data_IF_075426227474
#
_entry.id   IF_075426227474
#
_cell.length_a   1.000
_cell.length_b   1.000
_cell.length_c   1.000
_cell.angle_alpha   90.00
_cell.angle_beta   90.00
_cell.angle_gamma   90.00
#
_symmetry.space_group_name_H-M   'P 1'
#
loop_
_entity.id
_entity.type
_entity.pdbx_description
1 polymer ?
#
# COMPACT_ATOMS: atom_id res chain seq x y z
N UNK A 1 18.63 15.18 3.86
CA UNK A 1 18.56 14.29 2.92
C UNK A 1 17.42 14.80 1.74
N UNK A 2 18.24 14.49 0.60
CA UNK A 2 17.87 15.25 -0.67
C UNK A 2 16.39 15.46 -1.36
N UNK A 3 16.02 16.11 -2.11
CA UNK A 3 14.70 16.44 -3.13
C UNK A 3 13.26 17.40 -1.61
N UNK A 4 13.58 18.41 -2.04
CA UNK A 4 11.63 18.82 -2.24
C UNK A 4 11.15 18.62 -0.71
N UNK A 5 11.37 18.09 0.06
CA UNK A 5 10.65 18.40 1.38
C UNK A 5 9.52 16.99 1.59
N UNK A 6 9.57 15.76 0.55
CA UNK A 6 9.36 14.65 0.38
C UNK A 6 10.24 13.62 0.53
N UNK A 7 10.41 12.77 1.56
CA UNK A 7 11.90 11.67 1.76
C UNK A 7 11.29 9.95 1.35
N UNK A 8 9.94 9.96 1.02
CA UNK A 8 9.12 9.18 1.14
C UNK A 8 10.37 8.10 -0.30
N UNK A 9 10.62 8.33 -1.31
CA UNK A 9 11.26 7.44 -2.20
C UNK A 9 12.74 6.85 -1.54
N UNK A 10 13.68 7.73 -0.52
CA UNK A 10 14.66 7.65 -0.12
C UNK A 10 14.46 6.34 1.32
N UNK A 11 13.38 6.12 1.76
CA UNK A 11 12.17 5.65 3.15
C UNK A 11 11.59 4.61 2.37
N UNK A 12 11.66 4.59 1.49
CA UNK A 12 11.22 3.27 0.53
C UNK A 12 12.17 2.70 -0.13
N UNK A 13 13.32 2.49 -0.62
CA UNK A 13 14.37 2.35 -0.45
C UNK A 13 14.86 1.76 0.79
N UNK A 14 15.47 2.46 1.73
CA UNK A 14 16.23 1.83 2.77
C UNK A 14 15.00 1.05 3.05
N UNK A 15 13.79 1.12 3.27
CA UNK A 15 13.18 -0.03 4.12
C UNK A 15 13.31 -1.49 3.43
N UNK A 16 13.05 -1.75 1.75
CA UNK A 16 13.48 -2.71 0.64
C UNK A 16 15.09 -3.15 1.01
N UNK A 17 16.21 -2.39 1.53
CA UNK A 17 17.31 -2.74 1.30
C UNK A 17 17.83 -3.24 2.55
N UNK A 18 16.56 -3.27 3.97
CA UNK A 18 16.82 -3.75 4.92
C UNK A 18 16.50 -5.32 4.58
N UNK A 19 15.41 -5.00 3.94
CA UNK A 19 14.68 -6.68 3.76
C UNK A 19 15.28 -7.63 2.99
N UNK A 20 15.61 -6.52 1.99
CA UNK A 20 16.84 -7.42 1.38
C UNK A 20 17.61 -8.21 1.48
N UNK A 21 18.91 -7.41 2.75
CA UNK A 21 19.84 -8.24 3.29
C UNK A 21 19.35 -9.12 4.22
N UNK A 22 18.20 -8.50 4.94
CA UNK A 22 17.55 -9.41 5.64
C UNK A 22 17.11 -11.65 5.08
N UNK A 23 16.57 -10.61 4.02
CA UNK A 23 16.10 -11.87 2.69
C UNK A 23 17.95 -13.08 2.66
N UNK A 24 19.04 -12.22 2.37
CA UNK A 24 20.21 -12.45 1.70
C UNK A 24 20.49 -13.40 2.78
N UNK A 25 20.47 -12.56 4.06
CA UNK A 25 21.08 -13.91 5.59
C UNK A 25 20.09 -14.91 5.60
N UNK A 26 19.09 -14.49 5.19
CA UNK A 26 18.17 -15.91 5.35
C UNK A 26 18.57 -16.97 4.39
N UNK A 27 18.45 -16.64 3.66
CA UNK A 27 18.93 -17.56 2.26
C UNK A 27 20.38 -17.92 2.39
N UNK A 28 21.08 -17.54 3.02
CA UNK A 28 22.74 -18.18 3.34
C UNK A 28 22.62 -19.07 4.56
N UNK A 29 22.11 -18.30 5.32
CA UNK A 29 21.63 -19.64 6.71
C UNK A 29 20.73 -20.74 6.04
N UNK A 30 19.92 -20.79 5.36
CA UNK A 30 19.14 -21.96 4.87
C UNK A 30 20.03 -22.77 3.77
N UNK A 31 21.49 -22.56 3.06
CA UNK A 31 22.22 -23.10 2.29
C UNK A 31 23.19 -23.77 3.00
N UNK A 32 23.93 -23.05 4.50
CA UNK A 32 25.25 -23.33 4.91
C UNK A 32 24.42 -23.77 5.94
N UNK A 33 23.91 -23.70 7.03
CA UNK A 33 23.19 -24.07 8.54
C UNK A 33 23.57 -26.02 8.38
N UNK A 34 23.94 -26.53 7.30
CA UNK A 34 23.84 -28.04 6.84
C UNK A 34 22.53 -28.88 7.24
N UNK A 35 21.89 -27.96 7.42
CA UNK A 35 20.29 -28.47 8.75
C UNK A 35 19.64 -28.72 7.20
N UNK A 36 19.63 -29.88 6.46
CA UNK A 36 18.52 -30.35 5.20
C UNK A 36 17.41 -30.13 6.02
N UNK A 37 16.23 -29.17 5.00
CA UNK A 37 15.27 -28.79 4.97
C UNK A 37 14.18 -30.01 5.76
N UNK A 38 14.42 -31.20 5.91
CA UNK A 38 13.94 -32.26 6.45
C UNK A 38 14.19 -32.73 8.05
N UNK A 39 15.44 -32.02 8.76
CA UNK A 39 15.78 -31.94 10.29
C UNK A 39 14.79 -30.94 10.37
N UNK A 40 13.51 -30.81 11.22
CA UNK A 40 12.96 -29.92 11.72
C UNK A 40 12.82 -30.37 13.44
N UNK A 41 13.86 -31.17 13.18
CA UNK A 41 13.30 -31.26 15.43
C UNK A 41 15.15 -31.55 15.56
N UNK A 42 16.14 -31.53 14.88
CA UNK A 42 17.19 -30.63 15.47
C UNK A 42 17.25 -29.87 15.97
N UNK A 43 18.37 -29.08 17.09
CA UNK A 43 18.57 -28.21 17.87
C UNK A 43 18.99 -26.79 17.11
N UNK A 44 19.77 -27.41 15.77
CA UNK A 44 20.43 -26.66 15.05
C UNK A 44 19.36 -26.12 14.12
N UNK A 45 18.43 -26.85 13.83
CA UNK A 45 16.88 -25.71 13.01
C UNK A 45 16.01 -25.40 14.11
N UNK A 46 15.79 -25.34 14.82
CA UNK A 46 15.09 -24.73 16.14
C UNK A 46 16.14 -23.52 16.70
N UNK A 47 16.63 -23.33 16.57
CA UNK A 47 17.87 -22.09 16.09
C UNK A 47 17.58 -21.46 15.59
N UNK A 48 17.83 -21.99 14.15
CA UNK A 48 17.93 -21.11 13.21
C UNK A 48 16.45 -20.58 12.36
N UNK A 49 15.46 -21.40 12.63
CA UNK A 49 13.92 -21.36 11.89
C UNK A 49 13.78 -19.96 11.55
N UNK A 50 13.58 -18.86 12.39
CA UNK A 50 13.69 -17.51 12.65
C UNK A 50 14.28 -16.96 11.29
N UNK A 51 15.63 -17.36 11.19
CA UNK A 51 16.73 -16.14 10.70
C UNK A 51 16.63 -16.96 9.13
N UNK A 52 16.03 -18.19 8.98
CA UNK A 52 15.93 -18.48 7.23
C UNK A 52 14.37 -18.12 7.00
N UNK A 53 13.82 -17.57 8.17
CA UNK A 53 12.62 -17.72 7.78
C UNK A 53 11.99 -17.19 6.33
N UNK A 54 12.78 -15.62 6.36
CA UNK A 54 12.25 -15.01 4.82
C UNK A 54 12.57 -15.72 3.71
N UNK A 55 13.62 -17.06 3.61
CA UNK A 55 13.91 -17.57 2.23
C UNK A 55 13.34 -18.50 2.24
N UNK A 56 13.17 -19.77 3.73
CA UNK A 56 12.50 -20.70 3.37
C UNK A 56 11.16 -20.99 4.56
N UNK A 57 10.74 -21.76 3.99
CA UNK A 57 9.17 -21.88 5.26
C UNK A 57 9.02 -23.44 4.75
N UNK A 58 8.57 -24.32 6.00
CA UNK A 58 8.18 -25.34 6.14
C UNK A 58 6.51 -25.31 7.36
N UNK A 59 5.29 -25.95 6.95
CA UNK A 59 4.30 -26.16 7.45
C UNK A 59 3.70 -28.01 7.17
N UNK A 60 3.93 -28.41 8.48
CA UNK A 60 3.23 -29.51 8.93
C UNK A 60 1.91 -30.13 10.05
N UNK A 61 1.83 -28.71 9.76
CA UNK A 61 -0.15 -28.39 10.72
C UNK A 61 0.43 -28.46 12.30
N UNK A 62 -0.37 -29.30 13.25
CA UNK A 62 -0.50 -29.20 14.64
C UNK A 62 0.57 -29.85 15.25
N UNK A 63 1.41 -31.14 14.64
CA UNK A 63 2.59 -31.98 15.19
C UNK A 63 3.22 -32.40 14.28
N UNK A 64 4.54 -32.30 14.20
CA UNK A 64 5.68 -32.37 13.37
C UNK A 64 5.51 -34.23 12.92
N UNK A 65 5.54 -34.53 11.79
CA UNK A 65 5.57 -35.85 11.49
C UNK A 65 7.06 -36.44 12.34
N UNK A 66 6.21 -37.67 12.27
CA UNK A 66 7.60 -38.95 13.38
C UNK A 66 9.05 -39.14 12.49
N UNK A 67 8.86 -39.04 11.32
CA UNK A 67 10.02 -38.84 10.55
C UNK A 67 9.48 -38.20 9.00
N UNK A 68 11.02 -37.44 9.13
CA UNK A 68 10.31 -36.74 7.58
C UNK A 68 11.85 -37.06 6.45
N UNK A 69 10.92 -37.87 5.77
CA UNK A 69 12.45 -38.59 4.37
C UNK A 69 12.68 -37.27 2.54
N UNK A 70 11.50 -36.77 2.60
CA UNK A 70 11.46 -35.93 1.60
C UNK A 70 10.95 -34.54 2.22
N UNK A 71 10.98 -33.36 1.29
CA UNK A 71 10.07 -32.24 1.53
C UNK A 71 8.87 -32.41 1.48
N UNK A 72 8.51 -33.54 0.65
CA UNK A 72 7.11 -33.56 0.07
C UNK A 72 6.35 -34.25 1.14
N UNK A 73 6.94 -34.09 2.25
CA UNK A 73 5.99 -34.89 4.04
C UNK A 73 5.65 -33.69 4.67
N UNK A 74 6.04 -32.45 4.16
CA UNK A 74 4.97 -31.28 4.65
C UNK A 74 4.05 -31.06 4.06
N UNK A 75 2.97 -30.23 4.50
CA UNK A 75 2.04 -29.77 3.90
C UNK A 75 2.12 -28.89 3.09
N UNK A 76 3.43 -28.22 3.60
CA UNK A 76 3.54 -26.65 2.67
C UNK A 76 5.27 -26.57 2.92
N UNK A 77 5.61 -26.27 2.06
CA UNK A 77 7.08 -25.80 1.49
C UNK A 77 7.31 -24.96 0.43
N UNK A 78 8.08 -24.34 1.04
CA UNK A 78 8.31 -22.93 -0.51
C UNK A 78 9.52 -22.33 0.10
N UNK A 79 10.53 -22.40 -0.84
CA UNK A 79 11.50 -21.32 -0.97
C UNK A 79 10.66 -19.83 -1.57
N UNK A 80 11.48 -18.86 -0.80
CA UNK A 80 10.44 -17.42 -1.54
C UNK A 80 11.65 -16.84 -2.05
N UNK A 81 11.42 -16.04 -3.36
CA UNK A 81 12.46 -15.24 -3.23
C UNK A 81 12.45 -13.83 -2.66
N UNK A 82 12.87 -12.59 -3.36
CA UNK A 82 12.80 -11.80 -2.53
C UNK A 82 12.07 -10.74 -2.10
N UNK A 83 11.52 -10.34 -1.11
CA UNK A 83 9.87 -9.67 -0.79
C UNK A 83 10.16 -8.70 -1.26
N UNK A 84 9.47 -7.80 -1.19
CA UNK A 84 9.19 -6.49 -1.97
C UNK A 84 8.08 -5.37 -0.90
N UNK A 85 8.51 -4.63 -0.99
CA UNK A 85 7.45 -3.61 -0.37
C UNK A 85 7.24 -2.55 -0.80
N UNK A 86 6.13 -2.30 -1.01
CA UNK A 86 5.31 -0.77 -2.08
C UNK A 86 4.81 -0.33 -1.14
N UNK A 87 4.55 1.12 -1.00
CA UNK A 87 3.91 1.77 -0.57
C UNK A 87 2.39 2.32 -1.21
N UNK A 88 1.22 2.38 -0.46
CA UNK A 88 -0.03 2.68 -1.62
C UNK A 88 -0.53 4.29 -0.60
N UNK A 89 0.15 4.58 0.47
CA UNK A 89 -0.34 5.77 1.24
C UNK A 89 0.42 5.69 2.89
N UNK A 90 0.22 6.85 3.77
CA UNK A 90 0.86 6.81 5.25
C UNK A 90 0.10 5.36 5.87
N UNK A 91 -0.93 4.99 5.24
CA UNK A 91 -1.21 3.63 6.35
C UNK A 91 -1.50 2.52 5.48
N UNK A 92 -0.96 2.19 4.69
CA UNK A 92 -1.44 1.05 3.95
C UNK A 92 -0.06 0.59 3.04
N UNK A 93 0.42 -0.86 2.94
CA UNK A 93 1.70 -0.78 2.01
C UNK A 93 0.75 -2.20 1.46
N UNK A 94 1.62 -2.87 0.43
CA UNK A 94 2.47 -3.88 -0.23
C UNK A 94 2.67 -4.94 -0.50
N UNK A 95 2.55 -6.47 0.28
CA UNK A 95 3.48 -6.41 0.31
C UNK A 95 3.90 -7.91 -0.77
N UNK A 96 4.92 -7.89 -1.26
CA UNK A 96 4.96 -9.13 -2.21
C UNK A 96 5.61 -9.86 -1.76
N UNK A 97 5.26 -11.55 -2.05
CA UNK A 97 5.90 -12.73 -2.29
C UNK A 97 6.06 -13.36 -3.11
N UNK A 98 7.16 -13.62 -3.89
CA UNK A 98 7.58 -15.27 -4.36
C UNK A 98 7.64 -16.16 -4.32
N UNK A 99 7.25 -17.45 -4.54
CA UNK A 99 7.51 -19.28 -4.22
C UNK A 99 8.06 -19.30 -5.18
N UNK A 100 9.16 -19.46 -5.28
CA UNK A 100 11.12 -19.37 -6.41
C UNK A 100 10.78 -21.00 -6.54
N UNK A 101 10.73 -21.70 -5.43
CA UNK A 101 10.11 -23.34 -5.39
C UNK A 101 9.13 -24.01 -4.12
N UNK A 102 8.32 -24.76 -4.63
CA UNK A 102 7.90 -25.35 -3.19
C UNK A 102 6.50 -26.11 -3.86
N UNK A 103 5.60 -26.45 -3.10
CA UNK A 103 4.19 -27.53 -3.27
C UNK A 103 3.62 -26.86 -1.79
N UNK A 104 2.01 -26.87 -2.06
CA UNK A 104 1.38 -26.94 -1.75
C UNK A 104 -0.25 -28.10 -1.81
N UNK A 105 0.00 -28.56 -0.05
CA UNK A 105 -0.95 -29.71 -0.31
C UNK A 105 -2.62 -29.07 -0.38
N UNK A 106 -3.20 -29.63 -0.99
CA UNK A 106 -4.32 -29.47 -1.00
C UNK A 106 -5.60 -29.83 0.14
N UNK A 107 -5.10 -30.65 1.39
CA UNK A 107 -5.79 -30.93 2.34
C UNK A 107 -5.10 -30.55 3.70
N UNK A 108 -4.95 -28.64 3.13
CA UNK A 108 -4.95 -28.06 3.80
C UNK A 108 -5.72 -28.16 5.05
N UNK A 109 -7.22 -28.34 5.05
CA UNK A 109 -7.80 -28.36 6.37
C UNK A 109 -7.74 -29.19 7.39
N UNK A 110 -6.95 -30.46 7.10
CA UNK A 110 -6.56 -31.69 7.97
C UNK A 110 -5.04 -30.77 8.81
N UNK A 111 -4.80 -29.80 8.63
CA UNK A 111 -3.56 -29.68 9.41
C UNK A 111 -3.59 -29.16 10.97
N UNK A 112 -4.98 -29.03 11.30
CA UNK A 112 -5.52 -29.28 12.61
C UNK A 112 -5.56 -30.64 13.66
N UNK A 113 -5.93 -31.26 12.81
CA UNK A 113 -5.41 -32.94 13.34
C UNK A 113 -4.20 -33.11 13.61
N UNK A 114 -4.22 -34.07 14.81
CA UNK A 114 -2.95 -34.52 15.21
C UNK A 114 -2.24 -35.31 14.88
N UNK A 115 -1.00 -35.31 14.25
CA UNK A 115 -0.58 -36.77 13.47
C UNK A 115 -0.94 -37.02 11.76
N UNK A 116 -1.28 -36.11 11.22
CA UNK A 116 -2.15 -36.59 9.72
C UNK A 116 -1.07 -36.77 8.87
N UNK A 117 -0.90 -37.74 8.19
CA UNK A 117 0.23 -38.40 7.03
C UNK A 117 0.15 -37.28 6.25
N UNK A 118 0.82 -36.82 5.26
CA UNK A 118 0.57 -36.04 3.89
C UNK A 118 0.60 -37.26 2.91
N UNK A 119 -0.78 -36.80 2.02
CA UNK A 119 -1.07 -37.41 0.92
C UNK A 119 -0.60 -36.61 -0.26
N UNK A 120 0.51 -37.66 -0.97
CA UNK A 120 1.59 -36.54 -1.82
C UNK A 120 0.82 -36.55 -3.15
N UNK A 121 0.02 -37.15 -3.34
CA UNK A 121 -0.71 -37.22 -4.49
C UNK A 121 -1.47 -35.67 -4.11
N UNK A 122 -1.91 -35.04 -3.72
CA UNK A 122 -2.36 -34.05 -3.31
C UNK A 122 -1.50 -32.45 -3.14
N UNK A 123 -0.15 -32.88 -3.30
CA UNK A 123 0.91 -31.41 -3.38
C UNK A 123 0.88 -30.91 -4.93
N UNK A 124 0.52 -29.86 -4.72
CA UNK A 124 0.98 -29.20 -5.94
C UNK A 124 1.93 -27.98 -6.31
N UNK A 125 2.94 -28.59 -7.24
CA UNK A 125 3.74 -27.46 -7.61
C UNK A 125 3.49 -25.68 -7.58
N UNK A 126 4.19 -25.25 -6.79
CA UNK A 126 3.65 -23.79 -6.96
C UNK A 126 4.63 -22.80 -7.43
N UNK A 127 5.65 -23.39 -8.10
CA UNK A 127 6.97 -22.55 -8.74
C UNK A 127 6.53 -21.06 -9.16
N UNK A 128 7.07 -19.91 -8.98
CA UNK A 128 7.06 -18.92 -9.53
C UNK A 128 5.69 -18.35 -9.24
N UNK A 129 4.85 -18.77 -8.33
CA UNK A 129 3.59 -18.37 -7.48
C UNK A 129 3.69 -16.86 -7.05
N UNK A 130 3.13 -15.63 -7.30
CA UNK A 130 3.42 -14.51 -6.66
C UNK A 130 1.94 -14.14 -6.00
N UNK A 131 2.41 -13.62 -4.90
CA UNK A 131 1.00 -12.82 -3.83
C UNK A 131 1.52 -12.08 -3.30
N UNK A 132 0.03 -11.20 -3.55
CA UNK A 132 0.62 -9.56 -3.25
C UNK A 132 -0.48 -9.50 -1.97
N UNK A 133 -0.42 -9.25 -0.73
CA UNK A 133 -0.70 -8.65 0.63
C UNK A 133 -0.56 -7.22 0.74
N UNK A 134 -2.17 -6.82 1.21
CA UNK A 134 -2.55 -5.45 1.87
C UNK A 134 -2.30 -5.52 2.82
N UNK A 135 -1.05 -4.69 3.71
CA UNK A 135 -0.62 -4.78 5.02
C UNK A 135 -1.10 -3.40 5.88
N UNK A 136 -1.67 -3.14 6.74
CA UNK A 136 -1.56 -1.45 7.22
C UNK A 136 -0.15 -1.50 8.17
N UNK A 137 0.29 -0.57 8.42
CA UNK A 137 1.29 -0.24 9.25
C UNK A 137 1.04 0.64 10.60
N UNK A 138 2.24 0.96 11.30
CA UNK A 138 2.22 2.06 11.77
C UNK A 138 3.53 2.79 12.27
N UNK A 139 3.87 3.46 12.42
CA UNK A 139 5.59 3.91 12.98
C UNK A 139 5.30 4.22 14.65
N UNK A 140 6.34 3.56 14.93
CA UNK A 140 6.55 3.69 16.10
C UNK A 140 8.41 4.32 16.69
N UNK A 141 8.23 4.61 17.61
CA UNK A 141 9.92 5.22 17.93
C UNK A 141 10.07 5.14 19.29
N UNK A 142 11.63 4.37 19.08
CA UNK A 142 12.41 4.32 20.33
C UNK A 142 13.08 5.53 20.62
N UNK A 143 13.17 6.23 21.61
CA UNK A 143 13.52 7.70 22.28
C UNK A 143 14.98 7.01 22.81
N UNK A 144 15.92 7.77 22.84
CA UNK A 144 17.05 7.31 23.72
C UNK A 144 18.00 8.31 23.40
N UNK A 145 18.86 8.68 24.60
CA UNK A 145 19.89 9.50 24.74
C UNK A 145 21.38 8.77 24.45
N UNK A 146 21.99 8.91 23.85
CA UNK A 146 23.66 7.87 24.30
C UNK A 146 24.46 9.54 23.53
N UNK A 147 25.38 9.45 24.31
CA UNK A 147 26.50 10.32 24.34
C UNK A 147 27.42 10.42 22.47
N UNK A 148 27.17 8.77 21.67
CA UNK A 148 27.61 9.07 21.08
C UNK A 148 27.02 9.13 19.58
N UNK A 149 26.02 9.12 19.79
CA UNK A 149 24.56 9.28 19.11
C UNK A 149 24.02 10.60 18.83
N UNK A 150 23.93 11.18 17.54
CA UNK A 150 24.03 12.97 17.17
C UNK A 150 24.16 13.74 18.31
N UNK A 151 23.71 15.34 18.31
CA UNK A 151 24.28 15.78 18.96
C UNK A 151 23.94 15.75 20.69
N UNK A 152 25.25 15.70 21.50
CA UNK A 152 24.98 15.31 22.86
C UNK A 152 23.95 15.73 23.61
N UNK A 153 23.36 16.86 23.18
CA UNK A 153 22.11 17.53 24.02
C UNK A 153 20.88 16.93 23.85
N UNK A 154 20.13 16.45 22.52
CA UNK A 154 19.24 15.90 21.57
C UNK A 154 18.91 14.49 22.31
N UNK A 155 17.34 14.39 21.86
CA UNK A 155 16.72 12.62 22.18
C UNK A 155 17.02 12.03 20.68
N UNK A 156 17.55 11.16 20.79
CA UNK A 156 17.58 10.25 18.97
C UNK A 156 16.37 9.83 19.28
N UNK A 157 15.91 10.08 18.16
CA UNK A 157 14.32 9.04 17.52
C UNK A 157 14.80 7.73 16.19
N UNK A 158 14.76 6.46 16.97
CA UNK A 158 14.68 5.52 15.81
C UNK A 158 13.22 5.44 15.41
N UNK A 159 13.16 5.94 14.66
CA UNK A 159 11.82 5.21 13.56
C UNK A 159 11.62 3.99 13.53
N UNK A 160 10.93 3.11 13.91
CA UNK A 160 10.23 1.88 13.03
C UNK A 160 8.97 1.67 12.52
N UNK A 161 8.78 0.85 11.46
CA UNK A 161 7.89 0.43 10.75
C UNK A 161 7.96 -0.77 11.16
N UNK A 162 6.08 -0.61 11.61
CA UNK A 162 5.49 -2.17 12.02
C UNK A 162 4.34 -2.48 11.06
N UNK A 163 5.01 -3.17 10.60
CA UNK A 163 3.37 -3.85 9.53
C UNK A 163 2.84 -5.23 10.57
N UNK A 164 1.38 -4.44 10.42
CA UNK A 164 0.23 -5.16 11.07
C UNK A 164 0.14 -6.70 10.15
N UNK A 165 0.74 -7.34 10.19
CA UNK A 165 0.25 -8.67 9.40
C UNK A 165 -0.96 -9.77 9.61
N UNK A 166 -1.67 -9.13 10.66
CA UNK A 166 -2.65 -9.46 11.64
C UNK A 166 -3.69 -8.90 10.50
N UNK A 167 -3.68 -7.57 9.87
CA UNK A 167 -5.02 -6.87 8.92
C UNK A 167 -4.09 -7.70 7.60
N UNK A 168 -3.20 -8.69 7.23
CA UNK A 168 -2.95 -9.00 5.81
C UNK A 168 -4.10 -9.15 5.13
N UNK A 169 -4.10 -8.48 4.14
CA UNK A 169 -5.56 -8.95 2.84
C UNK A 169 -4.79 -9.38 1.46
N UNK A 170 -5.30 -10.26 1.18
CA UNK A 170 -4.54 -10.62 -0.29
C UNK A 170 -5.53 -9.91 -1.29
N UNK A 171 -4.93 -9.79 -1.99
CA UNK A 171 -5.02 -8.90 -3.13
C UNK A 171 -4.87 -9.87 -4.87
N UNK A 172 -4.01 -10.33 -4.77
CA UNK A 172 -3.74 -10.92 -5.76
C UNK A 172 -2.97 -12.43 -6.12
N UNK A 173 -3.13 -13.59 -6.14
CA UNK A 173 -2.73 -14.38 -6.56
C UNK A 173 -2.44 -14.84 -7.77
N UNK A 174 -1.12 -15.05 -8.19
CA UNK A 174 -0.93 -15.54 -9.54
C UNK A 174 0.47 -16.67 -9.62
N UNK A 175 0.30 -17.94 -10.73
CA UNK A 175 1.03 -18.91 -10.93
C UNK A 175 2.25 -17.69 -11.45
N UNK A 176 3.18 -18.47 -12.34
CA UNK A 176 4.50 -18.17 -13.28
C UNK A 176 3.62 -17.76 -14.23
N UNK A 177 4.24 -16.68 -14.88
CA UNK A 177 4.09 -16.05 -16.00
C UNK A 177 2.57 -15.05 -15.69
N UNK A 178 2.14 -14.48 -15.03
CA UNK A 178 0.92 -14.09 -14.72
C UNK A 178 -0.17 -15.47 -14.84
N UNK A 179 0.29 -16.79 -15.06
CA UNK A 179 -0.89 -17.96 -15.62
C UNK A 179 -1.70 -17.76 -14.06
N UNK A 180 -3.74 -17.96 -14.47
CA UNK A 180 -4.05 -18.47 -13.15
C UNK A 180 -4.05 -19.97 -12.56
N UNK A 181 -3.41 -19.82 -11.45
CA UNK A 181 -3.42 -21.25 -10.78
C UNK A 181 -5.15 -21.56 -10.96
N UNK A 182 -5.46 -22.86 -10.02
CA UNK A 182 -6.70 -23.25 -10.43
C UNK A 182 -7.27 -23.26 -8.85
N UNK A 183 -8.53 -22.82 -8.44
CA UNK A 183 -9.26 -22.55 -7.20
C UNK A 183 -8.59 -23.47 -6.09
N UNK A 184 -8.38 -24.73 -6.06
CA UNK A 184 -8.08 -25.51 -4.94
C UNK A 184 -6.57 -24.89 -4.67
N UNK A 185 -5.95 -24.68 -5.72
CA UNK A 185 -4.34 -24.51 -5.43
C UNK A 185 -4.30 -23.04 -4.81
N UNK A 186 -5.30 -21.69 -5.29
CA UNK A 186 -5.48 -20.68 -4.59
C UNK A 186 -5.90 -20.48 -3.14
N UNK A 187 -6.68 -21.34 -2.80
CA UNK A 187 -7.48 -21.59 -1.63
C UNK A 187 -6.52 -21.96 -0.59
N UNK A 188 -5.54 -23.03 -1.06
CA UNK A 188 -4.44 -23.92 -0.47
C UNK A 188 -3.29 -22.86 -0.35
N UNK A 189 -2.87 -21.95 -1.37
CA UNK A 189 -2.07 -21.28 -1.11
C UNK A 189 -2.21 -20.03 0.00
N UNK A 190 -3.01 -19.59 -0.12
CA UNK A 190 -3.76 -18.32 0.57
C UNK A 190 -3.71 -18.75 2.39
N UNK A 191 -4.29 -19.99 2.64
CA UNK A 191 -4.20 -20.82 3.94
C UNK A 191 -2.31 -20.41 4.14
N UNK A 192 -1.80 -21.48 3.41
CA UNK A 192 -0.62 -21.58 3.83
C UNK A 192 0.27 -20.08 3.82
N UNK A 193 0.10 -19.43 3.03
CA UNK A 193 1.01 -18.01 3.23
C UNK A 193 0.33 -17.16 4.15
N UNK A 194 -0.83 -16.96 4.40
CA UNK A 194 -1.41 -16.38 5.85
C UNK A 194 -0.73 -16.93 7.09
N UNK A 195 -0.63 -18.38 7.10
CA UNK A 195 0.51 -19.10 8.40
C UNK A 195 1.99 -18.74 8.28
N UNK A 196 2.65 -18.73 6.96
CA UNK A 196 3.77 -18.14 6.72
C UNK A 196 3.66 -16.88 7.40
N UNK A 197 2.92 -15.38 7.46
CA UNK A 197 3.13 -14.55 7.13
C UNK A 197 2.85 -14.22 9.21
N UNK A 198 1.97 -15.01 9.68
CA UNK A 198 1.81 -15.33 11.31
C UNK A 198 3.10 -15.55 11.73
N UNK A 199 4.37 -16.55 11.09
CA UNK A 199 5.31 -17.23 11.59
C UNK A 199 6.55 -15.89 11.82
N UNK A 200 6.21 -15.03 10.04
CA UNK A 200 6.95 -13.94 10.18
C UNK A 200 6.99 -13.00 11.30
N UNK A 201 5.94 -12.94 11.95
CA UNK A 201 5.58 -11.84 13.02
C UNK A 201 6.59 -12.42 14.36
N UNK A 202 6.61 -13.89 14.28
CA UNK A 202 6.85 -14.27 15.74
C UNK A 202 8.71 -14.50 15.31
N UNK A 203 8.61 -14.26 13.94
CA UNK A 203 10.41 -13.43 13.83
C UNK A 203 11.01 -12.90 13.46
N UNK A 204 10.02 -11.80 13.97
CA UNK A 204 10.02 -10.42 13.88
C UNK A 204 10.33 -9.53 12.98
N UNK A 205 10.11 -9.93 11.63
CA UNK A 205 10.55 -9.92 10.29
C UNK A 205 9.32 -8.85 9.89
N UNK A 206 8.28 -8.49 10.52
CA UNK A 206 7.63 -7.56 10.56
C UNK A 206 7.73 -5.61 10.77
N UNK A 207 8.93 -5.71 11.44
CA UNK A 207 9.54 -4.70 11.88
C UNK A 207 10.45 -3.87 11.38
N UNK A 208 10.81 -2.85 10.36
CA UNK A 208 11.84 -2.24 10.02
C UNK A 208 11.96 -1.01 10.30
N UNK A 209 13.49 -0.57 10.47
CA UNK A 209 14.00 0.44 10.86
C UNK A 209 13.38 1.95 9.59
N UNK A 210 12.90 2.86 9.88
CA UNK A 210 12.61 3.81 9.07
C UNK A 210 14.08 4.75 8.88
N UNK A 211 14.20 6.12 7.79
CA UNK A 211 15.09 6.80 7.72
C UNK A 211 15.91 7.03 9.14
N UNK A 212 16.47 6.84 9.69
CA UNK A 212 17.35 7.66 11.40
C UNK A 212 16.53 8.88 11.15
N UNK A 213 16.86 9.79 12.20
CA UNK A 213 16.94 11.62 13.31
C UNK A 213 17.43 11.21 13.96
N UNK A 214 18.40 12.35 13.90
CA UNK A 214 19.71 12.24 15.25
C UNK A 214 19.82 13.46 15.08
N UNK A 215 19.38 14.32 14.53
CA UNK A 215 19.63 15.43 14.42
C UNK A 215 18.51 16.64 15.39
N UNK A 216 18.73 17.43 15.66
CA UNK A 216 17.63 18.41 16.28
C UNK A 216 16.49 18.93 15.66
N UNK A 217 15.19 18.72 16.35
CA UNK A 217 14.07 18.15 15.51
C UNK A 217 13.58 19.48 14.38
N UNK A 218 14.56 20.00 14.18
CA UNK A 218 14.39 21.57 13.18
C UNK A 218 14.08 21.06 11.72
N UNK A 219 14.70 19.52 11.47
CA UNK A 219 15.41 19.58 9.98
C UNK A 219 14.70 17.71 9.72
N UNK A 220 13.84 17.66 10.41
CA UNK A 220 13.00 16.04 10.57
C UNK A 220 12.41 15.89 9.18
N UNK A 221 13.02 14.56 8.80
CA UNK A 221 12.49 14.04 7.21
C UNK A 221 11.16 14.16 7.05
N UNK A 222 10.29 14.91 6.47
CA UNK A 222 9.13 14.38 6.36
C UNK A 222 9.09 13.30 5.36
N UNK A 223 7.85 12.25 5.70
CA UNK A 223 7.69 11.26 4.57
C UNK A 223 6.43 11.13 4.12
N UNK A 224 5.62 11.29 3.26
CA UNK A 224 4.08 11.14 2.29
C UNK A 224 4.20 10.13 1.43
N UNK A 225 4.02 8.88 1.78
CA UNK A 225 4.23 7.85 0.92
C UNK A 225 2.52 7.96 -0.22
N UNK A 226 2.06 8.70 0.24
CA UNK A 226 0.64 9.40 -0.04
C UNK A 226 0.74 9.99 -1.37
N UNK A 227 1.78 10.88 -1.41
CA UNK A 227 2.03 12.02 -2.58
C UNK A 227 2.92 11.26 -3.67
N UNK A 228 3.85 10.45 -3.42
CA UNK A 228 4.66 9.47 -4.00
C UNK A 228 4.04 8.23 -5.02
N UNK A 229 4.59 8.89 -6.22
CA UNK A 229 3.99 7.86 -7.56
C UNK A 229 5.03 7.10 -7.84
N UNK A 230 5.23 5.67 -7.39
CA UNK A 230 5.78 4.38 -8.10
C UNK A 230 4.88 4.09 -9.29
N UNK A 231 5.46 4.57 -10.71
CA UNK A 231 4.81 3.90 -11.64
C UNK A 231 4.82 2.67 -11.83
N UNK A 232 5.71 1.97 -11.53
CA UNK A 232 5.43 0.51 -11.19
C UNK A 232 4.40 -0.50 -10.39
N UNK A 233 3.17 0.23 -9.55
CA UNK A 233 2.04 0.06 -9.19
C UNK A 233 0.79 0.35 -10.00
N UNK A 234 0.18 -0.20 -10.19
CA UNK A 234 -1.57 -1.00 -10.66
C UNK A 234 -1.90 0.12 -9.61
N UNK A 235 -2.30 1.02 -9.34
CA UNK A 235 -3.14 1.53 -8.50
C UNK A 235 -5.10 1.12 -8.57
N UNK A 236 -5.22 0.75 -9.68
CA UNK A 236 -6.38 0.75 -9.78
C UNK A 236 -6.57 -0.89 -9.53
N UNK A 237 -5.73 -1.56 -10.01
CA UNK A 237 -5.77 -3.13 -9.54
C UNK A 237 -5.66 -3.30 -7.85
N UNK A 238 -5.00 -3.03 -6.95
CA UNK A 238 -4.57 -2.72 -5.97
C UNK A 238 -5.83 -2.08 -4.56
N UNK A 239 -6.32 -1.33 -5.89
CA UNK A 239 -7.34 -0.51 -4.50
C UNK A 239 -9.17 -0.80 -5.31
N UNK A 240 -9.01 -1.95 -6.30
CA UNK A 240 -10.62 -2.71 -6.33
C UNK A 240 -11.20 -2.80 -5.09
N UNK A 241 -12.29 -2.23 -5.24
CA UNK A 241 -13.33 -2.52 -4.16
C UNK A 241 -13.25 -2.23 -2.84
N UNK A 242 -12.09 -1.18 -2.45
CA UNK A 242 -12.04 -1.01 -0.86
C UNK A 242 -13.15 0.10 -0.73
N UNK A 243 -13.81 -0.07 0.33
CA UNK A 243 -14.65 0.57 0.55
C UNK A 243 -13.95 1.67 1.75
N UNK A 244 -14.84 2.97 2.07
CA UNK A 244 -13.92 3.68 2.79
C UNK A 244 -15.12 4.12 4.00
N UNK A 245 -14.26 3.68 5.23
CA UNK A 245 -15.26 3.92 6.51
C UNK A 245 -16.58 2.90 6.33
N UNK A 246 -16.13 1.50 5.97
CA UNK A 246 -17.53 1.03 4.88
C UNK A 246 -18.53 1.94 4.02
N UNK A 247 -18.36 2.81 3.71
CA UNK A 247 -19.35 3.23 2.21
C UNK A 247 -18.33 2.99 1.09
N UNK A 248 -19.25 2.26 0.10
CA UNK A 248 -18.74 2.13 -1.31
C UNK A 248 -18.86 3.26 -1.97
N UNK A 249 -17.62 3.59 -2.62
CA UNK A 249 -16.95 4.63 -3.33
C UNK A 249 -17.30 4.67 -4.93
N UNK A 250 -18.63 3.45 -5.10
CA UNK A 250 -19.75 3.86 -6.14
C UNK A 250 -20.76 4.21 -5.72
N UNK A 251 -21.35 4.06 -4.31
CA UNK A 251 -22.52 5.24 -4.23
C UNK A 251 -21.86 6.71 -4.39
N UNK A 252 -20.38 7.30 -3.60
CA UNK A 252 -20.14 8.55 -3.51
C UNK A 252 -19.65 9.23 -4.90
N UNK A 253 -19.22 8.25 -5.87
CA UNK A 253 -19.77 8.62 -7.25
C UNK A 253 -21.00 8.59 -8.10
N UNK A 254 -22.04 7.69 -7.43
CA UNK A 254 -23.13 8.09 -8.25
C UNK A 254 -23.33 9.89 -7.98
N UNK A 255 -23.45 9.87 -6.52
CA UNK A 255 -24.19 10.88 -6.08
C UNK A 255 -22.95 12.36 -6.29
N UNK A 256 -22.28 12.25 -6.52
CA UNK A 256 -21.78 13.07 -7.36
C UNK A 256 -21.69 13.10 -8.66
N UNK A 257 -21.93 12.42 -9.55
CA UNK A 257 -22.52 12.64 -10.75
C UNK A 257 -23.66 13.34 -10.93
N UNK A 258 -24.99 12.56 -9.74
CA UNK A 258 -25.96 13.53 -9.89
C UNK A 258 -25.84 15.47 -9.43
N UNK A 259 -25.41 15.03 -8.50
CA UNK A 259 -25.06 16.63 -8.41
C UNK A 259 -23.98 17.55 -9.01
N UNK A 260 -23.16 16.94 -9.97
CA UNK A 260 -22.51 17.73 -11.11
C UNK A 260 -23.50 17.84 -12.44
N UNK A 261 -24.20 16.63 -12.66
CA UNK A 261 -25.66 16.88 -13.56
C UNK A 261 -26.38 18.06 -13.71
N UNK A 262 -27.14 17.61 -12.33
CA UNK A 262 -27.64 19.03 -11.35
C UNK A 262 -26.73 20.32 -11.67
N UNK A 263 -25.71 20.53 -11.04
CA UNK A 263 -25.01 22.20 -11.47
C UNK A 263 -24.98 22.26 -12.68
N UNK A 264 -24.51 21.45 -13.27
CA UNK A 264 -24.56 21.69 -15.18
C UNK A 264 -25.43 21.70 -15.71
N UNK A 265 -26.90 20.92 -15.59
CA UNK A 265 -28.29 21.78 -16.00
C UNK A 265 -28.44 23.46 -15.64
N UNK A 266 -28.13 23.21 -14.43
CA UNK A 266 -27.94 24.86 -13.78
C UNK A 266 -27.63 26.33 -14.12
N UNK A 267 -26.79 25.92 -14.83
CA UNK A 267 -25.24 27.12 -15.41
C UNK A 267 -26.26 28.18 -15.84
N UNK A 268 -27.10 27.91 -16.92
CA UNK A 268 -27.70 28.61 -17.69
C UNK A 268 -28.53 29.95 -16.98
N UNK A 269 -29.20 29.79 -15.74
CA UNK A 269 -29.80 30.74 -14.78
C UNK A 269 -30.01 30.52 -13.23
N UNK A 270 -28.41 30.64 -12.74
CA UNK A 270 -28.38 30.64 -11.35
C UNK A 270 -29.28 31.07 -10.58
N UNK A 271 -29.94 30.45 -8.75
CA UNK A 271 -30.34 31.05 -8.11
C UNK A 271 -29.29 31.01 -6.85
N UNK A 272 -28.49 29.62 -6.86
CA UNK A 272 -27.00 30.09 -5.81
C UNK A 272 -25.83 29.56 -6.48
N UNK A 273 -24.82 30.35 -6.33
CA UNK A 273 -23.45 29.95 -7.15
C UNK A 273 -22.42 28.82 -6.76
N UNK A 274 -23.15 28.77 -5.19
CA UNK A 274 -22.27 27.41 -4.27
C UNK A 274 -22.86 25.96 -5.20
N UNK A 275 -23.75 25.84 -5.50
CA UNK A 275 -24.36 25.04 -6.37
C UNK A 275 -24.12 24.81 -7.81
N UNK A 276 -23.68 25.97 -8.37
CA UNK A 276 -23.10 25.80 -9.72
C UNK A 276 -21.46 24.99 -9.64
N UNK A 277 -20.70 25.48 -8.46
CA UNK A 277 -19.37 25.07 -8.67
C UNK A 277 -18.86 23.73 -8.50
N UNK A 278 -19.32 22.69 -8.59
CA UNK A 278 -19.15 21.36 -8.96
C UNK A 278 -19.32 21.45 -10.17
N UNK A 279 -20.01 22.51 -11.34
CA UNK A 279 -19.53 22.02 -12.61
C UNK A 279 -18.77 23.24 -13.44
N UNK A 280 -18.88 24.17 -12.79
CA UNK A 280 -18.40 25.55 -13.24
C UNK A 280 -17.96 26.33 -11.97
N UNK A 281 -17.07 27.27 -12.33
CA UNK A 281 -16.39 28.26 -11.68
C UNK A 281 -15.84 29.40 -11.97
N UNK A 282 -16.69 30.56 -12.12
CA UNK A 282 -15.97 32.01 -12.30
C UNK A 282 -15.64 32.93 -11.15
N UNK A 283 -14.28 33.62 -11.57
CA UNK A 283 -14.03 34.67 -10.60
C UNK A 283 -15.34 35.88 -10.38
N UNK A 284 -16.00 36.18 -11.52
CA UNK A 284 -17.37 37.21 -11.33
C UNK A 284 -18.51 36.86 -10.30
N UNK A 285 -18.25 35.18 -10.02
CA UNK A 285 -18.99 35.16 -8.91
C UNK A 285 -18.24 35.12 -7.36
N UNK A 286 -16.99 34.95 -7.46
CA UNK A 286 -16.47 35.06 -6.13
C UNK A 286 -16.25 36.56 -5.17
N UNK A 287 -16.93 37.47 -5.76
CA UNK A 287 -16.80 38.58 -5.04
C UNK A 287 -15.47 39.41 -4.08
N UNK A 288 -15.51 40.96 -4.50
CA UNK A 288 -14.73 41.94 -3.68
C UNK A 288 -13.57 41.53 -3.96
N UNK A 289 -12.93 41.08 -4.37
CA UNK A 289 -11.35 40.97 -4.57
C UNK A 289 -10.85 41.70 -5.61
N UNK A 290 -9.69 42.90 -5.73
CA UNK A 290 -9.07 42.89 -6.91
C UNK A 290 -8.61 41.88 -7.40
N UNK A 291 -9.17 41.20 -8.30
CA UNK A 291 -8.16 40.27 -8.69
C UNK A 291 -7.94 40.67 -10.30
N UNK A 292 -6.70 40.68 -10.94
CA UNK A 292 -6.04 41.42 -11.95
C UNK A 292 -6.43 40.61 -13.23
N UNK A 293 -6.48 39.35 -12.93
CA UNK A 293 -6.66 38.78 -13.94
C UNK A 293 -8.94 37.64 -13.84
N UNK A 294 -9.33 37.84 -14.47
CA UNK A 294 -10.31 36.97 -14.32
C UNK A 294 -10.37 35.71 -14.99
N UNK A 295 -10.97 34.64 -14.38
CA UNK A 295 -10.78 33.59 -15.15
C UNK A 295 -12.55 32.74 -15.21
N UNK A 296 -12.74 31.83 -15.49
CA UNK A 296 -13.81 30.74 -16.05
C UNK A 296 -13.15 29.10 -16.47
N UNK A 297 -13.40 28.35 -15.28
CA UNK A 297 -13.33 27.44 -15.23
C UNK A 297 -14.22 26.33 -15.56
N UNK A 298 -14.51 25.44 -16.59
CA UNK A 298 -15.39 24.77 -16.71
C UNK A 298 -15.05 22.95 -16.16
N UNK A 299 -15.62 21.91 -15.41
CA UNK A 299 -15.30 20.55 -14.69
C UNK A 299 -16.21 19.91 -15.64
N UNK A 300 -15.47 18.91 -16.01
CA UNK A 300 -15.65 17.05 -16.10
C UNK A 300 -16.78 16.89 -14.66
N UNK A 301 -16.90 15.63 -14.60
CA UNK A 301 -17.27 14.87 -13.67
C UNK A 301 -16.51 14.89 -12.78
N UNK A 302 -16.21 15.06 -11.45
CA UNK A 302 -15.46 14.57 -10.53
C UNK A 302 -15.74 12.98 -9.81
N UNK A 303 -14.75 12.49 -9.70
CA UNK A 303 -14.39 10.96 -9.60
C UNK A 303 -13.63 11.04 -8.62
N UNK A 304 -14.43 10.21 -7.02
CA UNK A 304 -13.58 9.28 -6.39
C UNK A 304 -13.32 7.97 -6.33
N UNK A 305 -11.67 7.76 -5.81
CA UNK A 305 -11.22 6.64 -5.62
C UNK A 305 -10.95 6.24 -4.39
N UNK A 306 -11.00 5.46 -4.03
CA UNK A 306 -10.24 4.95 -2.41
C UNK A 306 -8.93 4.62 -3.08
N UNK A 307 -7.95 5.27 -1.85
CA UNK A 307 -6.81 5.04 -1.96
C UNK A 307 -6.52 3.88 -1.03
N UNK A 308 -6.82 3.84 0.43
CA UNK A 308 -7.10 2.87 1.47
C UNK A 308 -8.47 3.35 2.41
N UNK A 309 -8.84 2.24 2.85
CA UNK A 309 -10.02 2.02 4.01
C UNK A 309 -10.00 3.87 5.06
N UNK A 310 -9.00 4.73 4.89
CA UNK A 310 -9.09 5.78 5.06
C UNK A 310 -9.30 7.39 4.34
N UNK A 311 -7.97 6.89 3.18
CA UNK A 311 -8.02 8.05 2.18
C UNK A 311 -8.40 7.59 0.91
N UNK A 312 -9.14 8.34 0.46
CA UNK A 312 -9.53 8.62 -1.02
C UNK A 312 -8.64 9.52 -1.92
N UNK A 313 -8.77 9.71 -3.03
CA UNK A 313 -8.49 10.28 -3.85
C UNK A 313 -9.46 10.94 -4.48
N UNK A 314 -9.98 12.23 -4.95
CA UNK A 314 -10.77 13.25 -5.25
C UNK A 314 -9.91 14.09 -6.59
N UNK A 315 -10.47 13.49 -7.57
CA UNK A 315 -9.99 13.98 -9.20
C UNK A 315 -11.27 14.62 -9.75
N UNK A 316 -10.99 16.32 -10.39
CA UNK A 316 -11.67 16.90 -10.52
C UNK A 316 -10.90 16.98 -12.43
N UNK A 317 -11.92 16.79 -13.26
CA UNK A 317 -11.18 16.86 -14.80
C UNK A 317 -11.44 18.40 -14.71
N UNK A 318 -10.85 19.22 -15.78
CA UNK A 318 -10.99 20.70 -16.08
C UNK A 318 -11.02 20.31 -17.77
N UNK A 319 -12.18 20.79 -18.42
CA UNK A 319 -12.41 20.69 -19.51
C UNK A 319 -11.79 21.89 -20.22
N UNK A 320 -11.89 23.22 -19.22
CA UNK A 320 -11.42 24.12 -20.07
C UNK A 320 -11.43 25.33 -18.82
N UNK A 321 -10.20 25.79 -18.85
CA UNK A 321 -10.02 27.34 -17.89
C UNK A 321 -9.89 28.51 -19.08
N UNK A 322 -10.15 29.54 -18.67
CA UNK A 322 -10.38 30.34 -19.99
C UNK A 322 -9.66 31.57 -18.84
N UNK A 323 -8.63 32.79 -19.05
CA UNK A 323 -8.94 33.86 -18.53
C UNK A 323 -8.96 35.01 -19.19
N UNK A 324 -9.23 36.23 -18.73
CA UNK A 324 -10.32 37.29 -19.53
C UNK A 324 -9.34 38.82 -18.63
N UNK A 325 -8.84 39.38 -19.36
CA UNK A 325 -8.86 40.80 -18.34
C UNK A 325 -9.49 41.75 -17.68
N UNK A 326 -11.20 41.40 -18.42
CA UNK A 326 -11.91 42.55 -17.48
C UNK A 326 -12.94 41.12 -16.94
N UNK A 327 -14.47 41.54 -16.32
CA UNK A 327 -15.08 40.58 -15.72
C UNK A 327 -16.14 40.43 -16.67
N UNK A 328 -16.10 40.43 -17.93
CA UNK A 328 -16.87 40.80 -18.91
C UNK A 328 -16.50 39.70 -20.15
N UNK A 329 -16.98 38.30 -19.37
CA UNK A 329 -16.44 36.99 -19.57
C UNK A 329 -17.61 36.43 -21.24
N UNK A 330 -18.86 37.17 -21.01
CA UNK A 330 -19.26 37.04 -22.25
C UNK A 330 -18.95 37.29 -23.41
N UNK A 331 -18.66 38.54 -23.41
CA UNK A 331 -18.54 39.21 -24.59
C UNK A 331 -16.86 39.77 -25.01
N UNK A 332 -15.89 39.70 -23.92
CA UNK A 332 -14.43 39.20 -24.29
C UNK A 332 -13.85 37.79 -24.46
N UNK A 333 -12.98 38.01 -25.79
CA UNK A 333 -12.47 37.15 -25.89
C UNK A 333 -11.38 36.68 -25.23
N UNK A 334 -11.50 35.56 -24.55
CA UNK A 334 -10.07 35.10 -23.61
C UNK A 334 -8.88 35.09 -23.76
N UNK A 335 -7.65 35.75 -23.05
CA UNK A 335 -6.70 35.59 -23.37
C UNK A 335 -5.86 34.18 -23.19
N UNK A 336 -5.94 33.62 -22.39
CA UNK A 336 -5.43 31.98 -22.56
C UNK A 336 -6.44 31.17 -22.09
N UNK A 337 -6.50 30.41 -22.93
CA UNK A 337 -7.10 28.94 -22.53
C UNK A 337 -6.51 27.68 -22.09
N UNK A 338 -6.73 27.03 -21.50
CA UNK A 338 -5.89 25.55 -21.00
C UNK A 338 -7.22 24.31 -21.15
N UNK A 339 -6.88 23.32 -21.61
CA UNK A 339 -7.89 22.32 -21.97
C UNK A 339 -7.43 21.15 -21.09
N UNK A 340 -8.21 20.00 -21.02
CA UNK A 340 -8.10 18.56 -21.08
C UNK A 340 -7.06 18.76 -19.49
N UNK A 341 -7.00 19.83 -18.39
CA UNK A 341 -6.57 19.70 -17.06
C UNK A 341 -7.28 18.68 -16.62
N UNK A 342 -6.40 17.13 -15.37
CA UNK A 342 -6.49 16.83 -14.14
C UNK A 342 -6.25 17.42 -12.83
N UNK A 343 -6.77 17.56 -11.99
CA UNK A 343 -6.55 18.07 -10.46
C UNK A 343 -6.70 16.64 -9.99
N UNK A 344 -5.59 16.31 -9.09
CA UNK A 344 -6.15 15.10 -8.05
C UNK A 344 -5.51 15.78 -6.46
N UNK A 345 -6.32 15.81 -5.76
CA UNK A 345 -6.50 15.69 -4.20
C UNK A 345 -6.58 14.25 -3.37
N UNK A 346 -5.54 14.12 -2.58
CA UNK A 346 -5.74 13.16 -1.61
C UNK A 346 -6.61 13.86 -0.07
N UNK A 347 -7.59 13.10 0.36
CA UNK A 347 -8.32 13.46 1.56
C UNK A 347 -8.18 12.44 1.97
N UNK A 348 -7.99 12.62 3.14
CA UNK A 348 -8.46 12.03 5.03
C UNK A 348 -9.31 12.01 5.21
N UNK A 349 -10.10 11.21 5.15
CA UNK A 349 -11.39 10.75 5.75
C UNK A 349 -11.68 10.55 6.86
N UNK A 350 -12.79 11.70 7.64
CA UNK A 350 -12.70 11.40 9.48
C UNK A 350 -14.10 10.81 9.11
N UNK A 351 -14.06 9.51 10.17
CA UNK A 351 -15.47 9.15 10.73
C UNK A 351 -16.10 9.99 11.56
N UNK A 352 -17.38 10.51 11.91
CA UNK A 352 -18.22 11.66 12.60
C UNK A 352 -17.82 11.17 14.36
N UNK A 353 -17.11 11.65 14.87
CA UNK A 353 -16.59 12.02 16.04
C UNK A 353 -15.20 12.55 16.62
N UNK A 354 -14.43 12.66 15.52
CA UNK A 354 -13.25 13.26 15.66
C UNK A 354 -12.65 14.56 14.36
N UNK A 355 -13.97 15.93 14.03
CA UNK A 355 -13.31 16.43 13.44
C UNK A 355 -12.26 17.27 14.15
N UNK A 356 -11.01 17.10 13.78
CA UNK A 356 -9.56 17.39 13.68
C UNK A 356 -9.28 17.90 11.86
N UNK A 357 -9.43 19.35 11.57
CA UNK A 357 -9.18 20.04 10.50
C UNK A 357 -8.83 18.80 9.38
N UNK A 358 -9.74 18.91 8.71
CA UNK A 358 -9.16 18.48 7.51
C UNK A 358 -7.93 18.89 6.47
N UNK A 359 -6.63 18.36 6.28
CA UNK A 359 -5.53 18.39 5.84
C UNK A 359 -5.83 18.20 4.26
N UNK A 360 -6.30 18.98 3.12
CA UNK A 360 -6.05 18.27 2.05
C UNK A 360 -5.13 18.45 1.29
N UNK A 361 -4.05 17.69 0.80
CA UNK A 361 -2.89 17.76 0.41
C UNK A 361 -2.76 17.65 -1.09
N UNK A 362 -2.46 18.67 -1.78
CA UNK A 362 -2.28 18.78 -3.22
C UNK A 362 -1.00 18.32 -4.24
N UNK A 363 -1.70 17.32 -4.83
CA UNK A 363 -0.81 16.84 -5.95
C UNK A 363 -0.87 17.38 -7.51
N UNK A 364 -0.23 17.81 -8.41
CA UNK A 364 -0.07 18.35 -9.41
C UNK A 364 0.04 17.28 -10.27
N UNK A 365 -1.08 16.36 -10.87
CA UNK A 365 -1.00 15.42 -11.89
C UNK A 365 -1.20 15.98 -13.82
N UNK A 366 0.70 16.46 -13.90
CA UNK A 366 0.33 17.22 -15.27
C UNK A 366 0.14 15.43 -16.29
N UNK A 367 -1.11 14.93 -16.46
CA UNK A 367 -1.26 13.76 -17.68
C UNK A 367 -0.94 14.94 -18.69
N UNK A 368 -0.27 14.06 -19.89
CA UNK A 368 -0.13 14.69 -21.67
C UNK A 368 -1.64 14.90 -21.59
#
# INVERSE_FOLDING_TARGET
MCLEGNNAPLSIRYLNAQLSSLWENARHCAKDSGADARDIKSHEYEKSKYTRALAQYQFFGRKAPKAIRSTDDFLFYAMFGKPELKFICNHEAVLFLTVQEGHANLDYNKSTIPGVKVNHAKNKVVNGARAAFRVEFSRSNLKGRDSKIGNLTSKHVIQMLVLNIESAKLITLKGEDNKSLSPDVKEALHFYLHKYLEFLVHAGNHVLFDLPDFDDDKYQAKIDYATYQDNSIDLKALCHGITVHDIDIKEVNDSLYFRWQNAARKAERPTDFLSLCLAELSSAWLMNSVIDRHFFIRFGVPEVRALCGREVILTFDIRNIAFFKTSDLENERPEAVYADWTIAFIIEGYSRGRLKTSHSRFQHCSLR
#
